data_IF_352888329643
#
_entry.id   IF_352888329643
#
_cell.length_a   1.000
_cell.length_b   1.000
_cell.length_c   1.000
_cell.angle_alpha   90.00
_cell.angle_beta   90.00
_cell.angle_gamma   90.00
#
_symmetry.space_group_name_H-M   'P 1'
#
loop_
_entity.id
_entity.type
_entity.pdbx_description
1 polymer ?
#
# COMPACT_ATOMS: atom_id res chain seq x y z
N UNK A 1 34.46 -49.17 50.02
CA UNK A 1 34.58 -49.37 48.42
C UNK A 1 33.68 -47.91 48.44
N UNK A 2 34.18 -46.94 47.36
CA UNK A 2 32.87 -46.23 46.67
C UNK A 2 31.77 -45.72 47.31
N UNK A 3 31.31 -44.26 46.75
CA UNK A 3 30.03 -43.52 46.98
C UNK A 3 30.21 -43.83 45.76
N UNK A 4 28.15 -43.71 45.44
CA UNK A 4 27.53 -43.64 43.99
C UNK A 4 26.85 -42.11 44.42
N UNK A 5 27.10 -40.61 44.10
CA UNK A 5 26.52 -39.36 44.23
C UNK A 5 25.25 -39.37 43.15
N UNK A 6 24.35 -38.70 43.22
CA UNK A 6 23.17 -38.30 42.18
C UNK A 6 22.97 -36.78 42.75
N UNK A 7 23.64 -35.35 42.49
CA UNK A 7 22.89 -34.22 42.46
C UNK A 7 22.99 -34.20 41.24
N UNK A 8 21.47 -33.69 41.03
CA UNK A 8 21.37 -33.19 39.69
C UNK A 8 21.11 -31.69 39.52
N UNK A 9 22.42 -31.28 39.09
CA UNK A 9 22.27 -29.59 39.31
C UNK A 9 21.70 -29.11 37.57
N UNK A 10 20.19 -28.97 37.79
CA UNK A 10 19.64 -28.27 36.61
C UNK A 10 20.43 -26.98 36.16
N UNK A 11 21.64 -26.79 35.00
CA UNK A 11 22.21 -25.55 34.61
C UNK A 11 20.53 -24.58 33.75
N UNK A 12 20.35 -23.54 34.45
CA UNK A 12 19.30 -22.85 33.43
C UNK A 12 20.04 -21.87 32.64
N UNK A 13 20.15 -22.09 31.32
CA UNK A 13 20.60 -20.96 30.31
C UNK A 13 19.48 -20.01 29.95
N UNK A 14 19.91 -18.62 30.36
CA UNK A 14 19.17 -18.03 30.19
C UNK A 14 20.19 -16.74 29.12
N UNK A 15 19.38 -17.41 27.76
CA UNK A 15 19.38 -16.50 26.40
C UNK A 15 19.40 -14.94 26.48
N UNK A 16 20.11 -14.16 26.75
CA UNK A 16 19.81 -12.85 26.41
C UNK A 16 19.16 -12.45 25.07
N UNK A 17 17.82 -12.69 24.64
CA UNK A 17 17.67 -12.00 23.49
C UNK A 17 17.79 -10.59 23.58
N UNK A 18 18.60 -9.69 22.62
CA UNK A 18 18.53 -8.60 22.74
C UNK A 18 17.53 -8.13 21.33
N UNK A 19 17.10 -7.38 21.82
CA UNK A 19 15.92 -6.73 20.69
C UNK A 19 16.45 -6.54 19.47
N UNK A 20 16.64 -7.07 18.39
CA UNK A 20 17.23 -6.39 17.26
C UNK A 20 16.27 -5.65 16.94
N UNK A 21 16.01 -4.09 17.03
CA UNK A 21 15.67 -2.88 16.50
C UNK A 21 15.65 -3.14 14.99
N UNK A 22 14.40 -4.01 14.63
CA UNK A 22 14.23 -3.71 12.78
C UNK A 22 13.91 -2.21 12.61
N UNK A 23 14.70 -1.53 11.92
CA UNK A 23 14.22 -0.39 11.43
C UNK A 23 13.63 -1.29 10.12
N UNK A 24 12.18 -1.24 10.26
CA UNK A 24 11.36 -1.39 9.01
C UNK A 24 11.39 -0.59 8.04
N UNK A 25 12.50 -0.28 7.16
CA UNK A 25 12.01 0.34 6.20
C UNK A 25 11.08 0.05 4.88
N UNK A 26 9.58 0.63 5.51
CA UNK A 26 8.49 0.30 5.05
C UNK A 26 8.68 0.42 3.83
N UNK A 27 8.40 -1.14 2.88
CA UNK A 27 8.82 -1.20 1.33
C UNK A 27 7.54 -0.10 0.40
N UNK A 28 7.83 0.57 -0.04
CA UNK A 28 6.88 1.82 -0.52
C UNK A 28 6.41 1.01 -2.17
N UNK A 29 7.35 -0.36 -2.06
CA UNK A 29 6.56 -1.17 -3.21
C UNK A 29 5.30 -1.76 -3.23
N UNK A 30 5.18 -2.05 -1.53
CA UNK A 30 3.47 -2.73 -1.41
C UNK A 30 2.27 -1.83 -1.60
N UNK A 31 2.46 -0.58 -1.52
CA UNK A 31 1.56 0.41 -2.64
C UNK A 31 0.62 -0.37 -3.48
N UNK A 32 1.80 -0.43 -4.33
CA UNK A 32 1.01 -0.87 -5.75
C UNK A 32 1.01 -2.31 -6.01
N UNK A 33 0.86 -3.23 -4.83
CA UNK A 33 -0.07 -4.29 -4.94
C UNK A 33 -1.37 -4.07 -4.57
N UNK A 34 -1.61 -3.36 -3.45
CA UNK A 34 -3.18 -3.32 -2.96
C UNK A 34 -4.29 -2.10 -3.20
N UNK A 35 -3.74 -1.22 -4.01
CA UNK A 35 -4.47 -0.27 -4.51
C UNK A 35 -4.84 -0.58 -6.11
N UNK A 36 -6.26 -0.89 -6.14
CA UNK A 36 -6.95 -1.87 -7.35
C UNK A 36 -7.51 -0.79 -8.15
N UNK A 37 -7.28 -0.70 -9.39
CA UNK A 37 -7.60 0.56 -10.66
C UNK A 37 -8.61 -0.73 -11.31
N UNK A 38 -9.70 0.19 -10.88
CA UNK A 38 -11.10 -0.76 -11.68
C UNK A 38 -11.73 0.56 -12.86
N UNK A 39 -12.03 -0.34 -14.16
CA UNK A 39 -12.22 0.88 -15.34
C UNK A 39 -13.79 1.13 -14.87
N UNK A 40 -14.69 1.83 -14.43
CA UNK A 40 -16.35 1.85 -14.62
C UNK A 40 -16.66 3.07 -16.07
N UNK A 41 -18.12 2.31 -15.89
CA UNK A 41 -18.41 3.02 -17.09
C UNK A 41 -19.48 4.48 -16.58
N UNK A 42 -19.08 5.43 -16.84
CA UNK A 42 -18.95 6.60 -16.33
C UNK A 42 -19.65 7.52 -17.26
N UNK A 43 -20.32 6.99 -18.58
CA UNK A 43 -21.26 7.24 -19.60
C UNK A 43 -21.93 8.45 -19.44
N UNK A 44 -22.46 8.53 -18.43
CA UNK A 44 -23.47 9.96 -17.83
C UNK A 44 -22.62 10.70 -17.76
N UNK A 45 -21.38 10.60 -17.12
CA UNK A 45 -20.67 12.11 -16.20
C UNK A 45 -19.46 12.52 -17.44
N UNK A 46 -19.11 11.65 -18.48
CA UNK A 46 -18.36 11.65 -19.53
C UNK A 46 -18.76 11.55 -21.11
N UNK A 47 -18.90 11.81 -22.12
CA UNK A 47 -18.80 11.74 -23.34
C UNK A 47 -17.27 11.47 -23.92
N UNK A 48 -16.93 10.73 -24.23
CA UNK A 48 -15.41 10.36 -24.51
C UNK A 48 -14.21 10.51 -23.41
N UNK A 49 -14.70 10.22 -22.11
CA UNK A 49 -13.26 10.01 -20.75
C UNK A 49 -14.00 8.41 -20.66
N UNK A 50 -12.77 7.95 -19.69
CA UNK A 50 -13.22 6.98 -18.82
C UNK A 50 -12.90 7.29 -17.65
N UNK A 51 -14.13 6.85 -16.78
CA UNK A 51 -13.90 6.52 -15.44
C UNK A 51 -13.37 5.44 -15.02
N UNK A 52 -12.02 5.52 -13.91
CA UNK A 52 -11.22 5.09 -12.96
C UNK A 52 -12.06 4.67 -11.23
N UNK A 53 -12.05 4.02 -11.17
CA UNK A 53 -12.12 3.96 -9.56
C UNK A 53 -10.84 3.49 -9.42
N UNK A 54 -10.65 3.99 -7.99
CA UNK A 54 -9.54 3.10 -7.00
C UNK A 54 -9.68 3.11 -5.77
N UNK A 55 -9.81 1.79 -5.11
CA UNK A 55 -9.62 1.08 -4.38
C UNK A 55 -9.01 0.86 -3.37
N UNK A 56 -8.28 1.65 -2.15
CA UNK A 56 -7.87 0.94 -1.31
C UNK A 56 -8.08 -0.19 -0.58
N UNK A 57 -7.43 -1.54 -0.46
CA UNK A 57 -7.11 -2.70 -0.07
C UNK A 57 -6.07 -2.69 0.96
N UNK A 58 -5.11 -1.63 1.38
CA UNK A 58 -4.05 -1.75 2.35
C UNK A 58 -4.87 -1.48 3.46
N UNK A 59 -4.14 -2.18 4.54
CA UNK A 59 -4.28 -1.74 5.58
C UNK A 59 -3.80 0.31 6.29
N UNK A 60 -3.60 0.53 5.65
CA UNK A 60 -3.08 2.04 5.65
C UNK A 60 -3.00 3.14 4.71
N UNK A 61 -3.49 4.32 5.17
CA UNK A 61 -4.14 5.23 3.74
C UNK A 61 -2.84 5.25 3.37
N UNK A 62 -3.36 6.04 2.13
CA UNK A 62 -2.51 6.11 0.47
C UNK A 62 -2.67 7.16 0.36
N UNK A 63 -2.01 8.07 -0.52
CA UNK A 63 -2.28 8.96 -1.73
C UNK A 63 -1.82 8.41 -3.06
N UNK A 64 -2.99 8.54 -3.89
CA UNK A 64 -2.84 8.26 -5.46
C UNK A 64 -2.91 9.55 -5.78
N UNK A 65 -1.43 9.48 -7.02
CA UNK A 65 -1.35 10.81 -7.95
C UNK A 65 -1.59 10.56 -9.46
N UNK A 66 -2.57 10.69 -10.00
CA UNK A 66 -3.10 10.73 -11.38
C UNK A 66 -2.59 11.73 -12.29
N UNK A 67 -2.59 11.45 -13.27
CA UNK A 67 -2.32 12.34 -14.51
C UNK A 67 -2.82 11.84 -15.72
N UNK A 68 -3.42 12.75 -16.43
CA UNK A 68 -3.92 12.20 -17.79
C UNK A 68 -3.89 13.05 -18.82
N UNK A 69 -4.14 12.68 -20.33
CA UNK A 69 -3.96 13.56 -21.28
C UNK A 69 -5.36 13.74 -22.03
N UNK A 70 -5.85 15.08 -22.15
CA UNK A 70 -7.11 15.10 -22.75
C UNK A 70 -6.91 15.24 -24.10
N UNK A 71 -7.61 14.74 -25.05
CA UNK A 71 -7.81 14.72 -26.46
C UNK A 71 -6.82 16.14 -27.07
N UNK A 72 -7.33 17.36 -26.20
CA UNK A 72 -6.64 18.82 -26.92
C UNK A 72 -5.42 18.82 -26.67
N UNK A 73 -4.67 17.63 -26.22
CA UNK A 73 -3.66 17.46 -25.79
C UNK A 73 -3.11 18.40 -24.51
N UNK A 74 -4.36 19.03 -23.70
CA UNK A 74 -3.66 19.33 -22.20
C UNK A 74 -3.34 18.19 -20.96
N UNK A 75 -2.89 18.48 -20.56
CA UNK A 75 -2.64 17.70 -19.31
C UNK A 75 -3.69 18.19 -17.85
N UNK A 76 -3.99 17.15 -17.35
CA UNK A 76 -4.61 17.45 -15.92
C UNK A 76 -4.02 16.17 -15.31
N UNK A 77 -4.19 16.63 -14.05
CA UNK A 77 -3.80 15.69 -12.76
C UNK A 77 -4.22 16.05 -11.51
N UNK A 78 -4.50 15.07 -10.72
CA UNK A 78 -4.87 15.66 -9.56
C UNK A 78 -4.53 14.55 -8.73
N UNK A 79 -4.45 14.54 -7.22
CA UNK A 79 -4.40 13.47 -5.93
C UNK A 79 -5.67 12.75 -5.13
N UNK A 80 -5.66 11.57 -4.80
CA UNK A 80 -6.84 11.45 -3.96
C UNK A 80 -5.95 10.75 -2.71
N UNK A 81 -6.84 10.61 -1.68
CA UNK A 81 -6.13 10.36 -0.13
C UNK A 81 -7.61 9.37 -0.01
N UNK A 82 -7.38 7.94 -0.10
CA UNK A 82 -8.12 6.80 0.72
C UNK A 82 -7.76 6.54 1.74
N UNK A 83 -8.44 6.58 2.81
CA UNK A 83 -8.63 5.95 3.92
C UNK A 83 -8.40 4.23 3.80
N UNK A 84 -8.13 3.03 4.82
CA UNK A 84 -8.44 1.85 4.17
C UNK A 84 -9.86 1.02 3.95
N UNK A 85 -9.91 0.56 2.96
CA UNK A 85 -11.30 0.24 2.32
C UNK A 85 -11.85 1.50 1.63
N UNK A 86 -11.59 2.87 1.64
CA UNK A 86 -12.26 3.58 0.65
C UNK A 86 -11.84 3.14 -1.03
N UNK A 87 -12.86 4.08 -1.36
CA UNK A 87 -13.06 4.05 -3.15
C UNK A 87 -13.14 5.32 -3.34
N UNK A 88 -12.59 5.91 -4.20
CA UNK A 88 -12.70 7.13 -4.98
C UNK A 88 -13.33 6.95 -6.28
N UNK A 89 -13.74 7.60 -6.98
CA UNK A 89 -14.27 7.27 -8.51
C UNK A 89 -13.39 8.68 -9.02
N UNK A 90 -12.82 8.78 -9.88
CA UNK A 90 -12.31 10.20 -10.55
C UNK A 90 -12.15 9.34 -12.21
N UNK A 91 -12.25 10.49 -12.92
CA UNK A 91 -12.41 10.86 -14.32
C UNK A 91 -11.39 11.03 -15.22
N UNK A 92 -11.20 10.84 -16.03
CA UNK A 92 -9.77 10.09 -16.96
C UNK A 92 -10.35 10.62 -18.15
N UNK A 93 -8.88 11.19 -18.73
CA UNK A 93 -9.19 11.29 -20.88
C UNK A 93 -8.51 9.87 -21.31
N UNK A 94 -9.13 8.95 -21.56
CA UNK A 94 -8.13 7.94 -21.58
C UNK A 94 -7.60 8.50 -23.56
N UNK A 95 -6.14 8.00 -24.01
CA UNK A 95 -5.04 6.31 -23.66
C UNK A 95 -4.34 6.73 -22.82
N UNK A 96 -3.80 8.31 -22.31
CA UNK A 96 -3.22 8.07 -21.40
C UNK A 96 -3.32 8.85 -20.39
N UNK A 97 -2.69 7.63 -19.57
CA UNK A 97 -2.88 7.53 -18.02
C UNK A 97 -1.84 7.38 -17.00
N UNK A 98 -1.48 8.00 -16.73
CA UNK A 98 -0.07 7.84 -15.39
C UNK A 98 -0.48 7.77 -14.13
N UNK A 99 -0.49 6.67 -13.47
CA UNK A 99 -0.62 6.42 -12.03
C UNK A 99 0.67 6.26 -10.92
N UNK A 100 0.55 6.66 -9.88
CA UNK A 100 1.51 6.25 -9.20
C UNK A 100 0.93 6.64 -7.62
N UNK A 101 1.50 6.00 -6.38
CA UNK A 101 1.00 5.67 -5.44
C UNK A 101 1.55 5.98 -4.19
N UNK A 102 1.61 6.34 -3.07
CA UNK A 102 2.71 6.62 -2.27
C UNK A 102 1.43 5.92 -0.69
N UNK A 103 2.52 5.56 -0.09
CA UNK A 103 1.94 5.16 1.54
C UNK A 103 1.75 6.43 2.32
N UNK A 104 1.19 7.30 2.98
CA UNK A 104 0.71 8.35 3.67
C UNK A 104 0.77 7.78 5.25
N UNK A 105 2.08 7.95 5.41
CA UNK A 105 2.48 7.83 7.60
C UNK A 105 1.92 8.43 8.62
N UNK A 106 0.92 7.98 8.94
CA UNK A 106 0.27 8.59 9.81
C UNK A 106 0.68 9.39 10.83
#
# INVERSE_FOLDING_TARGET
MKPITFFVLLVTMILFMTPLKMSAQEDVSDAKTCVVLTLKDCSEYCTGAQCYQFTNNCTYKVKVTWKSKQPSGKWISGDVYLDPGETSTETYWCPYIEVTWSYVKA
#
